data_IF_483217021827
#
_entry.id   IF_483217021827
#
_cell.length_a   1.000
_cell.length_b   1.000
_cell.length_c   1.000
_cell.angle_alpha   90.00
_cell.angle_beta   90.00
_cell.angle_gamma   90.00
#
_symmetry.space_group_name_H-M   'P 1'
#
loop_
_entity.id
_entity.type
_entity.pdbx_description
1 polymer ?
#
# COMPACT_ATOMS: atom_id res chain seq x y z
N UNK A 1 -7.75 4.17 -26.62
CA UNK A 1 -6.73 4.32 -25.84
C UNK A 1 -6.69 5.36 -24.42
N UNK A 2 -6.60 5.23 -23.76
CA UNK A 2 -7.08 5.85 -22.78
C UNK A 2 -6.23 7.45 -22.49
N UNK A 3 -6.88 8.43 -22.31
CA UNK A 3 -6.27 9.68 -22.27
C UNK A 3 -5.40 10.30 -21.03
N UNK A 4 -3.84 10.72 -21.13
CA UNK A 4 -3.45 11.19 -19.46
C UNK A 4 -4.14 11.90 -19.64
N UNK A 5 -4.67 12.46 -17.82
CA UNK A 5 -4.55 13.71 -17.24
C UNK A 5 -3.47 14.14 -16.55
N UNK A 6 -1.90 14.28 -17.03
CA UNK A 6 -0.98 14.84 -16.57
C UNK A 6 -1.02 16.43 -17.05
N UNK A 7 -0.87 17.01 -16.13
CA UNK A 7 -1.09 18.90 -16.02
C UNK A 7 -2.09 19.20 -16.02
N UNK A 8 -3.26 18.18 -15.83
CA UNK A 8 -4.44 18.66 -15.14
C UNK A 8 -4.89 18.56 -14.05
N UNK A 9 -5.96 19.59 -13.56
CA UNK A 9 -6.76 19.56 -12.38
C UNK A 9 -7.31 18.26 -12.37
N UNK A 10 -7.12 17.49 -10.95
CA UNK A 10 -8.60 16.72 -10.90
C UNK A 10 -9.79 16.73 -10.96
N UNK A 11 -10.63 16.07 -11.20
CA UNK A 11 -11.88 16.20 -10.79
C UNK A 11 -12.41 17.11 -9.29
N UNK A 12 -13.35 18.05 -9.54
CA UNK A 12 -14.15 18.01 -8.70
C UNK A 12 -15.08 17.66 -7.63
N UNK A 13 -15.38 16.61 -6.76
CA UNK A 13 -15.90 15.60 -6.22
C UNK A 13 -16.17 15.69 -4.48
N UNK A 14 -17.38 15.38 -3.93
CA UNK A 14 -17.77 15.33 -2.71
C UNK A 14 -18.16 13.97 -2.65
N UNK A 15 -17.14 13.06 -1.76
CA UNK A 15 -17.48 11.41 -1.61
C UNK A 15 -18.23 11.46 -0.46
N UNK A 16 -19.94 10.87 -0.12
CA UNK A 16 -20.02 10.77 0.77
C UNK A 16 -19.18 9.13 1.55
N UNK A 17 -18.81 9.67 2.75
CA UNK A 17 -17.75 8.65 3.41
C UNK A 17 -18.95 8.27 5.24
N UNK A 18 -18.63 6.82 5.53
CA UNK A 18 -19.12 6.74 6.75
C UNK A 18 -17.50 6.84 7.71
N UNK A 19 -17.39 7.41 9.16
CA UNK A 19 -16.70 7.66 10.23
C UNK A 19 -17.15 7.16 11.35
N UNK A 20 -17.13 6.38 11.60
CA UNK A 20 -17.55 5.34 12.59
C UNK A 20 -19.40 5.69 12.33
N UNK A 21 -20.34 5.99 13.00
CA UNK A 21 -21.77 6.14 12.80
C UNK A 21 -22.15 7.05 12.46
N UNK A 22 -21.41 7.75 11.78
CA UNK A 22 -21.12 9.65 10.95
C UNK A 22 -21.08 9.48 9.92
N UNK A 23 -22.31 10.08 9.13
CA UNK A 23 -21.77 10.60 7.22
C UNK A 23 -20.74 11.69 7.39
N UNK A 24 -19.97 11.64 6.51
CA UNK A 24 -18.58 12.82 6.53
C UNK A 24 -18.79 12.61 5.06
N UNK A 25 -19.00 14.49 4.62
CA UNK A 25 -18.41 14.13 3.25
C UNK A 25 -16.88 14.70 3.08
N UNK A 26 -16.24 14.34 2.81
CA UNK A 26 -14.95 14.17 2.03
C UNK A 26 -14.88 15.02 0.46
N UNK A 27 -14.37 15.89 0.74
CA UNK A 27 -13.96 16.70 -1.20
C UNK A 27 -12.92 16.52 -1.32
N UNK A 28 -12.78 16.52 -3.05
CA UNK A 28 -11.32 16.45 -3.66
C UNK A 28 -10.43 18.06 -2.95
N UNK A 29 -10.99 18.87 -2.68
CA UNK A 29 -10.24 19.56 -1.98
C UNK A 29 -9.42 19.95 -0.97
N UNK A 30 -10.42 19.13 0.50
CA UNK A 30 -9.17 18.50 1.35
C UNK A 30 -8.40 17.33 1.23
N UNK A 31 -8.48 16.63 0.12
CA UNK A 31 -7.52 15.45 -0.41
C UNK A 31 -6.54 16.10 -0.93
N UNK A 32 -6.66 16.90 -2.00
CA UNK A 32 -5.41 17.22 -2.74
C UNK A 32 -4.97 18.69 -2.71
N UNK A 33 -5.43 19.77 -2.14
CA UNK A 33 -5.29 21.03 -2.03
C UNK A 33 -3.92 21.01 -1.28
N UNK A 34 -2.96 22.20 -1.56
CA UNK A 34 -1.22 22.01 -0.79
C UNK A 34 -0.81 20.67 -0.34
N UNK A 35 -0.80 19.12 -1.02
CA UNK A 35 -0.55 18.20 -0.47
C UNK A 35 -0.30 17.91 -1.40
N UNK A 36 0.89 16.71 -1.79
CA UNK A 36 1.56 15.98 -2.61
C UNK A 36 0.68 14.49 -2.33
N UNK A 37 0.16 13.91 -3.17
CA UNK A 37 -0.98 12.84 -2.74
C UNK A 37 -0.46 11.94 -4.20
N UNK A 38 -0.44 10.48 -4.01
CA UNK A 38 -0.45 9.02 -4.19
C UNK A 38 -1.82 8.64 -4.44
N UNK A 39 -2.58 8.69 -5.72
CA UNK A 39 -3.74 7.80 -5.97
C UNK A 39 -3.42 6.40 -6.89
N UNK A 40 -4.08 5.20 -6.43
CA UNK A 40 -3.79 4.21 -7.03
C UNK A 40 -5.05 3.92 -6.95
N UNK A 41 -5.92 3.71 -8.46
CA UNK A 41 -7.27 3.29 -8.62
C UNK A 41 -7.53 1.90 -9.30
N UNK A 42 -8.34 1.07 -8.68
CA UNK A 42 -8.72 -0.49 -9.11
C UNK A 42 -10.45 -0.64 -9.62
N UNK A 43 -10.62 -2.18 -10.31
CA UNK A 43 -11.93 -1.95 -10.21
C UNK A 43 -12.77 -2.16 -9.41
N UNK A 44 -12.69 -2.94 -7.87
CA UNK A 44 -13.14 -3.02 -7.11
C UNK A 44 -12.58 -3.97 -5.81
N UNK A 45 -13.17 -3.11 -4.90
CA UNK A 45 -13.21 -4.22 -3.36
C UNK A 45 -13.37 -5.34 -3.23
N UNK A 46 -12.39 -6.02 -3.01
CA UNK A 46 -12.37 -8.02 -2.63
C UNK A 46 -12.08 -8.90 -3.71
N UNK A 47 -11.47 -7.78 -4.71
CA UNK A 47 -10.87 -8.49 -6.17
C UNK A 47 -9.62 -8.89 -5.66
N UNK A 48 -9.16 -9.87 -6.44
CA UNK A 48 -8.08 -10.89 -6.13
C UNK A 48 -6.49 -9.88 -6.63
N UNK A 49 -6.17 -9.22 -7.57
CA UNK A 49 -4.95 -8.47 -7.65
C UNK A 49 -4.73 -7.77 -6.94
N UNK A 50 -6.24 -6.85 -6.19
CA UNK A 50 -6.13 -5.38 -5.58
C UNK A 50 -5.91 -5.83 -4.42
N UNK A 51 -5.92 -7.46 -3.52
CA UNK A 51 -5.84 -7.24 -2.06
C UNK A 51 -4.92 -8.30 -2.05
N UNK A 52 -4.14 -8.71 -3.01
CA UNK A 52 -3.00 -9.51 -2.91
C UNK A 52 -1.57 -8.84 -2.69
N UNK A 53 -1.69 -7.92 -4.03
CA UNK A 53 -0.12 -7.49 -4.49
C UNK A 53 -0.80 -5.72 -4.91
N UNK A 54 -1.73 -5.36 -5.25
CA UNK A 54 -1.75 -4.05 -5.19
C UNK A 54 -1.72 -2.45 -3.99
N UNK A 55 -2.64 -3.50 -3.43
CA UNK A 55 -2.44 -2.69 -2.29
C UNK A 55 -2.11 -2.34 -0.74
N UNK A 56 -1.41 -4.13 -0.47
CA UNK A 56 -0.27 -4.30 0.64
C UNK A 56 1.13 -3.82 0.11
N UNK A 57 1.35 -3.32 -0.93
CA UNK A 57 2.33 -2.30 -1.57
C UNK A 57 2.24 -1.23 -1.13
N UNK A 58 1.25 -1.08 -1.46
CA UNK A 58 1.71 1.00 -1.40
C UNK A 58 1.22 0.90 0.69
N UNK A 59 0.73 0.24 1.31
CA UNK A 59 0.65 -0.12 2.18
C UNK A 59 1.87 0.01 3.39
N UNK A 60 2.71 -1.00 2.90
CA UNK A 60 4.29 -1.15 3.22
C UNK A 60 5.53 0.21 2.33
N UNK A 61 5.27 0.30 1.40
CA UNK A 61 6.28 1.21 1.38
C UNK A 61 5.34 2.89 1.92
N UNK A 62 4.33 3.34 2.41
CA UNK A 62 3.94 4.20 3.23
C UNK A 62 4.96 4.66 3.51
N UNK A 63 5.54 4.89 4.47
CA UNK A 63 6.57 5.49 5.34
C UNK A 63 7.39 5.85 4.07
N UNK A 64 8.33 5.31 3.55
CA UNK A 64 9.18 5.89 2.81
C UNK A 64 8.63 6.57 1.64
N UNK A 65 7.17 6.78 0.90
CA UNK A 65 7.08 7.34 0.56
C UNK A 65 6.42 9.09 1.10
N UNK A 66 6.26 8.50 2.37
CA UNK A 66 6.32 10.12 3.28
C UNK A 66 7.96 10.50 3.49
N UNK A 67 8.53 9.99 3.99
CA UNK A 67 10.23 10.47 4.14
C UNK A 67 10.63 11.36 2.59
N UNK A 68 9.72 10.51 1.54
CA UNK A 68 9.89 11.41 -0.20
C UNK A 68 8.98 12.23 0.06
N UNK A 69 8.40 12.99 0.47
CA UNK A 69 7.43 14.16 0.07
C UNK A 69 6.32 13.58 0.18
N UNK A 70 5.46 12.73 0.24
CA UNK A 70 3.97 12.51 -0.40
C UNK A 70 3.43 12.21 1.41
N UNK A 71 2.72 13.12 1.60
CA UNK A 71 1.32 13.68 2.36
C UNK A 71 0.49 12.56 2.36
N UNK A 72 -0.76 11.47 1.52
CA UNK A 72 -1.34 11.28 1.88
C UNK A 72 -1.05 10.09 0.96
N UNK A 73 -1.33 8.80 0.62
CA UNK A 73 -1.73 7.69 -0.47
C UNK A 73 -3.38 7.59 -0.27
N UNK A 74 -3.91 7.52 -1.36
CA UNK A 74 -5.33 6.86 -1.82
C UNK A 74 -5.67 5.89 -2.45
N UNK A 75 -6.55 4.83 -1.57
CA UNK A 75 -7.03 3.61 -2.40
C UNK A 75 -8.46 4.33 -2.77
N UNK A 76 -8.73 4.96 -4.27
CA UNK A 76 -9.84 5.12 -4.97
C UNK A 76 -10.49 3.52 -5.93
N UNK A 77 -11.96 3.52 -5.46
CA UNK A 77 -12.52 2.25 -6.00
C UNK A 77 -14.27 2.54 -6.40
N UNK A 78 -14.99 2.40 -7.01
CA UNK A 78 -16.20 2.54 -7.57
C UNK A 78 -17.02 1.34 -6.94
N UNK A 79 -16.64 1.67 -5.49
CA UNK A 79 -17.81 1.10 -4.38
C UNK A 79 -18.06 2.39 -3.23
N UNK A 80 -19.04 1.72 -2.49
CA UNK A 80 -19.70 2.63 -1.72
C UNK A 80 -18.69 2.32 -0.02
N UNK A 81 -18.95 3.12 0.34
CA UNK A 81 -18.42 3.86 1.99
C UNK A 81 -18.42 2.27 2.62
N UNK A 82 -19.18 1.51 2.68
CA UNK A 82 -19.27 0.60 3.79
C UNK A 82 -18.87 -0.80 3.19
N UNK A 83 -18.96 -0.82 1.59
CA UNK A 83 -17.97 -1.86 1.13
C UNK A 83 -16.40 -1.63 1.22
N UNK A 84 -16.11 -0.23 0.82
CA UNK A 84 -14.71 0.23 1.53
C UNK A 84 -14.36 0.18 2.88
N UNK A 85 -14.79 0.45 3.71
CA UNK A 85 -14.93 0.04 5.01
C UNK A 85 -14.39 -1.46 5.30
N UNK A 86 -15.65 -1.79 5.09
CA UNK A 86 -15.22 -3.33 5.48
C UNK A 86 -13.78 -4.02 4.75
N UNK A 87 -13.75 -3.64 3.59
CA UNK A 87 -12.36 -3.87 2.41
C UNK A 87 -11.58 -3.49 3.65
N UNK A 88 -11.16 -1.55 3.65
CA UNK A 88 -9.73 -1.35 4.76
C UNK A 88 -9.64 -2.47 6.13
N UNK A 89 -10.52 -2.78 6.59
CA UNK A 89 -10.34 -3.59 8.13
C UNK A 89 -10.00 -5.00 7.48
N UNK A 90 -11.10 -5.35 6.65
CA UNK A 90 -10.04 -6.96 5.91
C UNK A 90 -8.46 -7.03 5.63
N UNK A 91 -7.97 -5.90 5.15
CA UNK A 91 -6.55 -5.28 4.20
C UNK A 91 -5.63 -5.20 5.36
N UNK A 92 -6.37 -4.85 6.85
CA UNK A 92 -5.53 -4.00 8.01
C UNK A 92 -4.46 -2.82 6.91
N UNK A 93 -5.31 -2.09 5.96
CA UNK A 93 -4.46 -1.01 5.63
C UNK A 93 -4.15 0.08 6.44
N UNK A 94 -3.85 0.22 7.71
CA UNK A 94 -3.83 1.75 8.45
C UNK A 94 -3.69 2.46 7.85
N UNK A 95 -2.69 2.60 7.05
CA UNK A 95 -1.86 3.53 6.29
C UNK A 95 -2.27 4.44 5.30
N UNK A 96 -3.07 3.49 4.25
CA UNK A 96 -4.02 4.14 3.16
C UNK A 96 -5.27 4.56 3.47
N UNK A 97 -5.24 5.48 2.55
CA UNK A 97 -6.97 6.18 3.15
C UNK A 97 -7.79 5.82 1.97
N UNK A 98 -9.00 5.06 2.10
CA UNK A 98 -9.82 4.71 1.04
C UNK A 98 -10.97 5.75 0.37
N UNK A 99 -11.38 5.98 -0.47
CA UNK A 99 -12.43 6.86 -1.36
C UNK A 99 -13.24 6.51 -1.73
N UNK A 100 -14.23 6.18 -1.26
CA UNK A 100 -15.47 5.37 -1.83
C UNK A 100 -16.12 6.28 -2.81
N UNK A 101 -15.68 6.12 -4.13
CA UNK A 101 -16.44 6.47 -5.72
C UNK A 101 -17.47 6.13 -5.96
N UNK A 102 -18.41 6.31 -4.85
CA UNK A 102 -19.31 4.70 -5.50
C UNK A 102 -20.49 5.29 -6.75
N UNK A 103 -20.30 6.19 -6.89
CA UNK A 103 -21.29 6.93 -8.30
C UNK A 103 -20.23 6.86 -9.23
N UNK A 104 -19.38 6.56 -9.17
CA UNK A 104 -17.61 6.45 -10.33
C UNK A 104 -17.64 8.24 -10.57
N UNK A 105 -18.05 9.51 -10.00
CA UNK A 105 -18.29 10.48 -10.43
C UNK A 105 -16.86 11.26 -10.67
N UNK A 106 -15.53 10.70 -9.89
CA UNK A 106 -14.28 11.06 -9.93
C UNK A 106 -13.49 10.08 -11.06
N UNK A 107 -13.93 9.07 -10.55
CA UNK A 107 -12.96 8.11 -12.07
C UNK A 107 -13.50 8.77 -13.13
N UNK A 108 -14.72 8.70 -13.66
CA UNK A 108 -15.22 8.95 -14.96
C UNK A 108 -14.65 10.54 -15.57
N UNK A 109 -14.56 11.80 -14.35
CA UNK A 109 -14.54 12.98 -14.72
C UNK A 109 -12.66 12.78 -15.23
N UNK A 110 -11.98 11.48 -14.61
CA UNK A 110 -10.51 11.20 -14.62
C UNK A 110 -10.11 10.40 -15.71
N UNK A 111 -11.59 10.12 -16.84
CA UNK A 111 -11.77 9.89 -18.29
C UNK A 111 -11.28 8.10 -17.72
N UNK A 112 -11.81 7.96 -16.61
CA UNK A 112 -11.16 5.69 -16.25
C UNK A 112 -12.21 5.04 -15.92
N UNK A 113 -13.39 5.58 -16.42
CA UNK A 113 -14.57 4.83 -15.95
C UNK A 113 -14.89 3.68 -17.59
N UNK A 114 -14.97 2.31 -16.85
CA UNK A 114 -15.29 1.35 -17.94
C UNK A 114 -15.86 0.59 -17.42
N UNK A 115 -17.13 0.07 -18.48
CA UNK A 115 -18.06 -1.56 -18.56
C UNK A 115 -16.66 -3.08 -18.05
N UNK A 116 -16.95 -3.06 -17.21
CA UNK A 116 -16.93 -4.75 -16.72
C UNK A 116 -17.74 -5.65 -16.38
N UNK A 117 -18.69 -5.43 -17.40
CA UNK A 117 -20.43 -6.26 -17.44
C UNK A 117 -20.28 -7.69 -18.10
N UNK A 118 -19.10 -7.79 -18.16
CA UNK A 118 -18.80 -9.22 -18.43
C UNK A 118 -18.24 -9.77 -17.22
N UNK A 119 -17.94 -9.38 -15.90
CA UNK A 119 -17.88 -10.17 -15.00
C UNK A 119 -18.97 -9.58 -13.81
N UNK A 120 -20.17 -8.84 -14.33
CA UNK A 120 -21.07 -8.80 -13.75
C UNK A 120 -21.10 -7.43 -12.54
N UNK A 121 -19.76 -6.63 -12.84
CA UNK A 121 -19.25 -5.68 -12.08
C UNK A 121 -20.08 -3.94 -12.19
N UNK A 122 -20.53 -3.54 -13.26
CA UNK A 122 -20.90 -2.58 -14.07
C UNK A 122 -20.00 -1.97 -14.65
N UNK A 123 -20.29 -0.52 -14.37
CA UNK A 123 -19.11 0.59 -14.59
C UNK A 123 -18.45 0.54 -13.45
N UNK A 124 -16.82 0.50 -14.15
CA UNK A 124 -15.86 0.52 -12.65
C UNK A 124 -14.56 1.13 -13.40
N UNK A 125 -13.70 1.66 -12.50
CA UNK A 125 -12.47 1.81 -12.57
C UNK A 125 -11.77 0.80 -13.28
N UNK A 126 -10.74 1.85 -14.13
CA UNK A 126 -9.42 0.99 -14.67
C UNK A 126 -8.57 1.08 -14.10
N UNK A 127 -7.65 0.36 -14.01
CA UNK A 127 -6.42 0.15 -13.11
C UNK A 127 -5.42 1.17 -13.73
N UNK A 128 -4.85 2.26 -12.61
CA UNK A 128 -3.97 3.13 -13.03
C UNK A 128 -3.55 3.59 -11.72
N UNK A 129 -2.27 4.08 -11.53
CA UNK A 129 -1.68 5.24 -10.29
C UNK A 129 -0.91 6.38 -11.31
N UNK A 130 -1.42 7.61 -9.99
CA UNK A 130 -1.26 8.67 -10.19
C UNK A 130 -0.15 9.54 -8.91
N UNK A 131 0.51 10.84 -8.97
CA UNK A 131 0.81 11.42 -8.41
C UNK A 131 0.15 12.94 -8.66
N UNK A 132 -0.14 13.55 -7.44
CA UNK A 132 -0.88 14.70 -7.82
C UNK A 132 -0.25 15.87 -6.81
N UNK A 133 -0.16 16.50 -7.45
CA UNK A 133 0.65 17.84 -6.30
C UNK A 133 -0.55 19.34 -6.71
N UNK A 134 -0.86 19.41 -5.52
CA UNK A 134 -1.78 20.35 -5.23
C UNK A 134 -2.90 20.59 -6.00
N UNK A 135 -3.47 19.15 -6.68
CA UNK A 135 -4.97 18.85 -6.79
C UNK A 135 -4.46 18.95 -8.70
N UNK A 136 -3.47 18.83 -8.56
CA UNK A 136 -2.90 19.05 -10.08
C UNK A 136 -2.15 17.65 -10.48
N UNK A 137 -2.69 16.95 -11.62
CA UNK A 137 -1.62 15.25 -12.15
C UNK A 137 -0.64 15.56 -12.69
N UNK A 138 0.81 15.36 -11.37
CA UNK A 138 2.01 15.41 -12.20
C UNK A 138 2.46 14.34 -13.19
N UNK A 139 2.13 12.99 -12.72
CA UNK A 139 2.08 11.75 -12.83
C UNK A 139 1.38 10.66 -13.07
N UNK A 140 1.45 9.96 -14.22
CA UNK A 140 -0.38 8.74 -14.20
C UNK A 140 0.52 7.94 -15.04
N UNK A 141 -0.11 6.49 -13.99
CA UNK A 141 0.77 5.33 -14.74
C UNK A 141 -0.78 4.55 -15.26
N UNK A 142 -1.15 4.68 -16.53
CA UNK A 142 -2.49 3.66 -17.01
C UNK A 142 -2.11 2.20 -17.24
N UNK A 143 -2.57 1.37 -16.70
CA UNK A 143 -2.23 0.38 -17.10
C UNK A 143 -2.89 -0.33 -18.62
N UNK A 144 -2.12 -0.86 -19.69
CA UNK A 144 -1.61 -0.99 -20.62
C UNK A 144 -3.33 -1.79 -21.00
N UNK A 145 -4.14 -1.26 -22.22
CA UNK A 145 -5.66 -2.16 -22.98
C UNK A 145 -5.31 -3.28 -23.24
N UNK A 146 -5.45 -4.43 -22.04
CA UNK A 146 -5.35 -5.71 -22.43
C UNK A 146 -6.21 -6.63 -22.07
N UNK A 147 -6.50 -7.68 -22.15
CA UNK A 147 -7.63 -8.48 -21.83
C UNK A 147 -7.30 -9.02 -20.11
N UNK A 148 -8.30 -8.98 -19.18
CA UNK A 148 -7.89 -9.25 -18.09
C UNK A 148 -8.05 -8.03 -16.99
N UNK A 149 -7.04 -7.90 -15.32
CA UNK A 149 -7.41 -7.07 -14.78
C UNK A 149 -5.29 -7.00 -14.76
N UNK A 150 -4.90 -6.27 -15.82
CA UNK A 150 -3.21 -6.08 -16.08
C UNK A 150 -2.95 -5.30 -14.88
N UNK A 151 -1.74 -5.37 -14.30
CA UNK A 151 -1.08 -4.65 -13.44
C UNK A 151 0.33 -4.29 -13.33
N UNK A 152 0.80 -3.91 -14.35
CA UNK A 152 2.04 -3.97 -14.39
C UNK A 152 2.65 -2.65 -14.20
N UNK A 153 2.37 -2.07 -14.33
CA UNK A 153 2.75 0.37 -14.35
C UNK A 153 2.48 0.85 -13.32
N UNK A 154 0.91 0.73 -12.47
CA UNK A 154 0.02 1.06 -11.93
C UNK A 154 0.98 0.77 -10.18
N UNK A 155 1.69 -0.44 -10.11
CA UNK A 155 2.26 -0.80 -9.01
C UNK A 155 3.21 0.33 -8.34
N UNK A 156 3.15 -0.40 -6.54
CA UNK A 156 4.10 0.94 -5.87
C UNK A 156 5.57 1.07 -6.27
N UNK A 157 6.13 0.00 -7.10
CA UNK A 157 7.17 0.25 -7.05
C UNK A 157 7.99 1.16 -8.37
N UNK A 158 7.04 0.63 -9.58
CA UNK A 158 7.23 1.93 -10.43
C UNK A 158 6.82 3.04 -10.19
N UNK A 159 5.46 3.50 -8.58
CA UNK A 159 5.69 4.81 -8.30
C UNK A 159 6.86 5.36 -7.60
N UNK A 160 7.41 4.21 -6.71
CA UNK A 160 8.62 4.67 -6.29
C UNK A 160 9.71 5.19 -7.08
N UNK A 161 10.10 4.28 -7.75
CA UNK A 161 10.98 4.45 -8.67
C UNK A 161 11.17 6.12 -9.67
N UNK A 162 9.56 6.72 -9.53
CA UNK A 162 9.87 7.66 -10.11
C UNK A 162 9.81 8.87 -9.02
N UNK A 163 8.88 8.78 -7.95
CA UNK A 163 9.19 9.46 -6.81
C UNK A 163 10.52 9.61 -6.60
N UNK A 164 11.64 8.84 -6.12
CA UNK A 164 12.37 8.60 -5.42
C UNK A 164 13.22 7.66 -6.08
N UNK A 165 13.92 7.65 -7.73
CA UNK A 165 14.43 7.03 -8.76
C UNK A 165 16.33 6.26 -8.04
N UNK A 166 16.78 7.11 -6.90
CA UNK A 166 17.78 7.15 -6.02
C UNK A 166 17.18 6.04 -4.90
N UNK A 167 16.11 5.90 -4.46
CA UNK A 167 15.71 4.94 -3.47
C UNK A 167 16.15 3.46 -3.84
N UNK A 168 16.83 2.77 -3.48
CA UNK A 168 17.01 1.41 -3.72
C UNK A 168 16.36 0.22 -2.28
N UNK A 169 15.34 -0.39 -2.86
CA UNK A 169 14.30 -1.17 -2.31
C UNK A 169 15.37 -2.15 -1.33
N UNK A 170 14.80 -1.61 -0.08
CA UNK A 170 15.76 -2.43 1.14
C UNK A 170 15.10 -4.31 0.75
N UNK A 171 16.05 -4.97 1.28
CA UNK A 171 15.44 -6.75 1.12
C UNK A 171 14.54 -6.58 2.10
N UNK A 172 13.60 -7.10 2.04
CA UNK A 172 12.55 -7.86 2.96
C UNK A 172 13.37 -8.30 3.90
N UNK A 173 13.14 -7.77 5.31
CA UNK A 173 13.74 -8.27 7.04
C UNK A 173 12.64 -8.70 7.38
N UNK A 174 12.90 -9.88 8.28
CA UNK A 174 11.60 -10.73 9.33
C UNK A 174 12.59 -11.23 10.66
N UNK A 175 11.59 -9.96 11.78
CA UNK A 175 12.28 -10.95 12.94
C UNK A 175 11.28 -11.56 13.78
N UNK A 176 11.67 -12.85 14.06
CA UNK A 176 10.72 -13.38 15.39
C UNK A 176 11.49 -13.16 16.47
N UNK A 177 10.10 -12.74 17.33
CA UNK A 177 10.25 -12.45 18.46
C UNK A 177 9.44 -12.81 19.66
N UNK A 178 9.82 -12.81 20.75
CA UNK A 178 8.75 -12.86 21.97
C UNK A 178 8.96 -11.89 23.13
N UNK A 179 7.71 -11.40 23.27
CA UNK A 179 7.22 -10.21 24.97
C UNK A 179 8.28 -10.60 25.55
N UNK A 180 9.15 -9.29 26.38
CA UNK A 180 10.28 -9.32 27.39
C UNK A 180 11.45 -9.87 26.93
N UNK A 181 11.63 -10.24 25.33
CA UNK A 181 13.13 -10.74 25.33
C UNK A 181 14.30 -9.74 24.90
N UNK A 182 14.96 -9.76 25.37
CA UNK A 182 15.80 -8.40 25.40
C UNK A 182 16.99 -8.87 24.16
N UNK A 183 17.05 -9.91 23.82
CA UNK A 183 18.22 -10.28 22.70
C UNK A 183 17.04 -9.64 21.54
N UNK A 184 16.03 -9.96 21.53
CA UNK A 184 15.44 -9.41 20.34
C UNK A 184 14.83 -7.64 20.56
N UNK A 185 14.66 -7.13 21.76
CA UNK A 185 14.99 -5.83 21.71
C UNK A 185 16.01 -5.30 20.73
N UNK A 186 17.64 -5.92 21.58
CA UNK A 186 18.91 -5.32 20.54
C UNK A 186 18.85 -5.67 19.36
N UNK A 187 18.19 -6.82 18.66
CA UNK A 187 18.51 -7.17 17.29
C UNK A 187 17.88 -6.13 16.63
N UNK A 188 16.37 -5.65 17.06
CA UNK A 188 15.38 -5.04 16.85
C UNK A 188 16.03 -3.14 16.57
N UNK A 189 17.05 -2.92 18.11
CA UNK A 189 17.01 -1.58 17.81
C UNK A 189 18.56 -1.70 16.97
N UNK A 190 19.14 -2.67 16.57
CA UNK A 190 20.30 -2.65 15.57
C UNK A 190 19.78 -2.23 14.03
N UNK A 191 18.52 -2.88 13.74
CA UNK A 191 18.27 -2.61 12.42
C UNK A 191 17.36 -1.23 12.63
N UNK A 192 17.11 -0.70 13.49
CA UNK A 192 16.49 0.52 13.45
C UNK A 192 18.07 1.53 13.40
N UNK A 193 18.90 1.07 13.78
CA UNK A 193 20.43 1.99 14.18
C UNK A 193 20.94 2.54 12.52
N UNK A 194 20.40 1.21 11.61
CA UNK A 194 21.07 1.32 10.53
C UNK A 194 20.22 1.58 9.51
N UNK A 195 18.92 2.19 10.13
CA UNK A 195 17.90 2.93 9.11
C UNK A 195 17.01 1.89 8.41
N UNK A 196 17.24 0.22 8.78
CA UNK A 196 15.96 -0.91 8.10
C UNK A 196 15.07 -1.54 8.28
N UNK A 197 13.39 -0.69 8.13
CA UNK A 197 12.65 -1.45 8.18
C UNK A 197 12.63 -2.73 8.14
N UNK A 198 11.40 -3.71 9.08
CA UNK A 198 11.18 -4.92 9.50
C UNK A 198 10.18 -5.13 10.18
N UNK A 199 9.36 -6.43 9.31
CA UNK A 199 8.48 -6.93 9.59
C UNK A 199 8.45 -7.40 11.36
N UNK A 200 7.76 -7.91 12.44
CA UNK A 200 7.84 -8.44 13.73
C UNK A 200 6.69 -9.56 13.60
N UNK A 201 7.43 -10.82 13.88
CA UNK A 201 6.71 -12.11 13.93
C UNK A 201 6.85 -12.32 15.43
N UNK A 202 5.69 -12.10 16.79
CA UNK A 202 5.37 -12.34 17.84
C UNK A 202 5.36 -13.59 18.32
N UNK A 203 5.78 -14.33 18.76
CA UNK A 203 5.26 -16.14 18.68
C UNK A 203 4.61 -15.60 20.37
N UNK A 204 3.81 -16.39 19.74
CA UNK A 204 2.26 -16.63 21.00
C UNK A 204 1.25 -15.60 20.53
N UNK A 205 1.36 -14.66 19.53
CA UNK A 205 0.22 -14.06 19.11
C UNK A 205 -0.05 -14.01 17.35
N UNK A 206 0.87 -13.83 16.68
CA UNK A 206 1.14 -14.15 15.02
C UNK A 206 1.92 -15.51 14.75
N UNK A 207 2.92 -16.19 15.40
CA UNK A 207 3.23 -17.50 15.06
C UNK A 207 3.07 -18.29 16.14
N UNK A 208 3.58 -19.57 16.02
CA UNK A 208 4.79 -20.46 17.24
C UNK A 208 5.45 -20.90 16.91
N UNK A 209 6.19 -21.60 18.10
CA UNK A 209 7.24 -22.29 17.96
C UNK A 209 7.71 -23.00 17.10
N UNK A 210 6.67 -24.03 16.19
CA UNK A 210 6.52 -24.72 15.46
C UNK A 210 7.02 -24.12 14.47
N UNK A 211 6.65 -23.22 13.57
CA UNK A 211 7.20 -22.21 12.62
C UNK A 211 8.33 -21.64 12.67
N UNK A 212 8.38 -21.06 13.77
CA UNK A 212 10.04 -21.19 14.08
C UNK A 212 10.92 -21.69 13.65
N UNK A 213 10.64 -23.14 14.11
CA UNK A 213 11.46 -24.55 14.52
C UNK A 213 11.59 -24.94 12.35
N UNK A 214 10.26 -24.93 11.89
CA UNK A 214 10.51 -25.44 10.23
C UNK A 214 11.14 -24.82 9.23
N UNK A 215 11.04 -22.63 9.74
CA UNK A 215 11.90 -22.37 8.99
C UNK A 215 13.16 -22.21 9.27
N UNK A 216 13.42 -21.70 10.62
CA UNK A 216 14.94 -21.24 10.66
C UNK A 216 15.96 -22.34 11.07
N UNK A 217 15.04 -23.68 11.86
CA UNK A 217 16.11 -24.83 12.50
C UNK A 217 16.42 -24.32 13.60
N UNK A 218 15.74 -23.19 14.10
CA UNK A 218 16.36 -22.97 15.56
C UNK A 218 14.81 -23.24 16.22
N UNK A 219 15.12 -22.84 17.80
CA UNK A 219 13.80 -22.95 19.28
C UNK A 219 13.76 -21.83 19.99
N UNK A 220 14.55 -20.70 19.58
CA UNK A 220 15.25 -19.70 20.81
C UNK A 220 15.21 -18.28 19.22
N UNK A 221 14.30 -17.13 20.08
CA UNK A 221 14.41 -15.41 19.44
C UNK A 221 15.34 -14.93 20.20
N UNK A 222 15.86 -13.89 19.25
CA UNK A 222 15.30 -13.70 17.66
C UNK A 222 16.12 -14.22 16.77
N UNK A 223 14.96 -14.80 15.99
CA UNK A 223 15.47 -14.78 14.62
C UNK A 223 15.33 -14.21 13.64
N UNK A 224 16.64 -13.74 12.97
CA UNK A 224 16.37 -12.81 11.75
C UNK A 224 16.43 -13.15 10.51
N UNK A 225 15.80 -12.99 9.37
CA UNK A 225 15.63 -13.15 7.80
C UNK A 225 15.86 -11.80 6.99
N UNK A 226 16.92 -11.46 6.45
CA UNK A 226 17.18 -10.92 5.36
C UNK A 226 16.95 -11.14 3.92
N UNK A 227 16.30 -11.03 2.76
CA UNK A 227 16.54 -11.12 1.12
C UNK A 227 16.07 -12.49 1.30
N UNK A 228 15.49 -13.26 2.27
CA UNK A 228 14.66 -15.03 2.31
C UNK A 228 15.96 -15.48 2.71
N UNK A 229 17.24 -14.79 3.23
CA UNK A 229 18.25 -15.43 3.96
C UNK A 229 17.85 -15.72 5.63
N UNK A 230 17.99 -16.92 5.85
CA UNK A 230 18.63 -17.05 7.61
C UNK A 230 20.00 -16.17 8.01
N UNK A 231 19.36 -15.02 8.73
CA UNK A 231 20.81 -14.67 9.26
C UNK A 231 21.42 -14.96 10.69
N UNK A 232 20.17 -15.21 11.53
CA UNK A 232 19.99 -15.83 13.28
C UNK A 232 19.64 -15.06 13.86
N UNK A 233 20.37 -15.18 15.53
CA UNK A 233 20.43 -14.63 16.13
C UNK A 233 20.71 -13.05 16.31
N UNK A 234 20.39 -12.00 17.83
CA UNK A 234 21.41 -10.53 18.05
C UNK A 234 22.63 -10.75 17.21
N UNK A 235 23.54 -11.62 17.27
CA UNK A 235 24.71 -11.74 17.88
C UNK A 235 25.40 -11.82 16.08
N UNK A 236 24.57 -12.75 15.16
CA UNK A 236 24.87 -13.05 14.27
C UNK A 236 23.96 -12.11 13.03
N UNK A 237 22.98 -11.27 13.73
CA UNK A 237 22.82 -9.80 12.71
C UNK A 237 23.49 -8.72 13.30
N UNK A 238 24.06 -9.08 14.39
CA UNK A 238 25.57 -7.55 14.21
C UNK A 238 26.41 -7.98 13.47
N UNK A 239 27.00 -8.98 13.79
CA UNK A 239 28.41 -9.56 12.98
C UNK A 239 27.76 -9.09 10.87
N UNK A 240 26.93 -9.84 10.88
CA UNK A 240 26.40 -9.41 9.51
C UNK A 240 25.89 -8.09 8.82
N UNK A 241 25.49 -7.08 9.53
CA UNK A 241 25.10 -5.57 9.66
C UNK A 241 26.91 -4.88 9.47
N UNK A 242 27.72 -5.54 10.13
CA UNK A 242 29.20 -4.88 10.68
C UNK A 242 29.29 -3.84 11.83
#
# INVERSE_FOLDING_TARGET
>A
MFASKEGQAVPQVTFPTRKGDAWVNVTTEELFKDRTVIVFSLPGAFTPTCSSSHLPRYNELFSVFKEHGVDEILCVSVNDTFVMNAWKADQEAENITFIPDGNGEFTDGMGMLVDKNDIGFGKRSWRYSMLVKNGVVEKMFIEPNEPGDPFKVSDADTMMNYVAPEYKTQESITVFTKPGCPFCMKAKQNLIDHGLQYEEVILGKDATTVSLRAISGRTTVPQVFIGGKHIGGSEELEAYLG
#
